data_IF_924548421907
#
_entry.id   IF_924548421907
#
_cell.length_a   1.000
_cell.length_b   1.000
_cell.length_c   1.000
_cell.angle_alpha   90.00
_cell.angle_beta   90.00
_cell.angle_gamma   90.00
#
_symmetry.space_group_name_H-M   'P 1'
#
loop_
_entity.id
_entity.type
_entity.pdbx_description
1 polymer ?
#
# COMPACT_ATOMS: atom_id res chain seq x y z
N UNK A 1 -21.84 -6.95 -35.48
CA UNK A 1 -20.15 -6.35 -35.08
C UNK A 1 -19.76 -5.30 -34.26
N UNK A 2 -19.14 -5.56 -33.15
CA UNK A 2 -19.05 -4.36 -32.49
C UNK A 2 -18.08 -3.83 -33.13
N UNK A 3 -18.00 -2.46 -33.34
CA UNK A 3 -16.73 -1.97 -33.35
C UNK A 3 -15.59 -1.47 -32.78
N UNK A 4 -14.53 -1.19 -32.94
CA UNK A 4 -13.44 -0.95 -32.27
C UNK A 4 -13.52 0.09 -31.07
N UNK A 5 -14.19 0.84 -31.92
CA UNK A 5 -14.52 2.64 -30.64
C UNK A 5 -15.50 1.77 -29.49
N UNK A 6 -16.46 0.80 -30.18
CA UNK A 6 -17.43 0.56 -28.75
C UNK A 6 -17.05 -0.09 -28.05
N UNK A 7 -15.75 -1.45 -28.47
CA UNK A 7 -15.06 -2.47 -27.67
C UNK A 7 -13.99 -1.42 -26.39
N UNK A 8 -13.73 -0.60 -27.51
CA UNK A 8 -12.69 0.59 -26.81
C UNK A 8 -13.44 1.03 -25.40
N UNK A 9 -14.60 1.56 -25.67
CA UNK A 9 -15.47 2.61 -24.83
C UNK A 9 -15.69 1.78 -23.65
N UNK A 10 -16.55 0.48 -24.00
CA UNK A 10 -16.83 -0.32 -23.13
C UNK A 10 -15.39 -0.97 -22.12
N UNK A 11 -14.50 -1.25 -22.66
CA UNK A 11 -12.71 -1.64 -21.97
C UNK A 11 -12.36 -0.51 -20.82
N UNK A 12 -12.86 0.90 -21.37
CA UNK A 12 -12.49 1.84 -20.83
C UNK A 12 -13.37 2.31 -19.87
N UNK A 13 -14.70 2.66 -19.73
CA UNK A 13 -15.52 1.93 -18.54
C UNK A 13 -15.78 1.25 -17.42
N UNK A 14 -15.14 -0.03 -17.63
CA UNK A 14 -14.78 -1.07 -17.14
C UNK A 14 -13.86 -1.07 -16.38
N UNK A 15 -12.51 -0.24 -17.17
CA UNK A 15 -11.17 0.09 -16.07
C UNK A 15 -11.54 1.64 -15.20
N UNK A 16 -12.64 2.50 -15.66
CA UNK A 16 -13.16 3.26 -14.69
C UNK A 16 -13.62 2.82 -13.20
N UNK A 17 -14.22 2.10 -13.64
CA UNK A 17 -14.99 1.40 -12.27
C UNK A 17 -14.21 1.14 -11.68
N UNK A 18 -13.14 -0.06 -12.26
CA UNK A 18 -12.03 -0.97 -11.07
C UNK A 18 -11.03 0.11 -10.52
N UNK A 19 -11.03 1.51 -11.01
CA UNK A 19 -9.66 2.33 -10.64
C UNK A 19 -10.79 3.27 -9.69
N UNK A 20 -12.26 3.10 -9.79
CA UNK A 20 -13.04 3.39 -8.51
C UNK A 20 -13.36 2.95 -7.23
N UNK A 21 -13.10 1.44 -7.29
CA UNK A 21 -13.50 0.34 -6.53
C UNK A 21 -11.86 0.38 -5.92
N UNK A 22 -10.93 0.83 -6.85
CA UNK A 22 -9.20 0.14 -6.23
C UNK A 22 -9.30 1.85 -5.42
N UNK A 23 -9.60 3.16 -5.54
CA UNK A 23 -9.64 4.00 -4.47
C UNK A 23 -10.52 3.88 -3.32
N UNK A 24 -11.73 3.18 -3.11
CA UNK A 24 -11.97 3.16 -2.57
C UNK A 24 -11.33 2.18 -1.40
N UNK A 25 -10.89 0.78 -1.85
CA UNK A 25 -9.75 0.34 -0.77
C UNK A 25 -8.65 0.58 -0.40
N UNK A 26 -8.01 1.55 -1.09
CA UNK A 26 -6.78 2.37 -1.17
C UNK A 26 -7.05 3.42 0.14
N UNK A 27 -8.08 3.69 0.47
CA UNK A 27 -9.27 4.77 1.60
C UNK A 27 -9.03 3.62 2.97
N UNK A 28 -9.36 2.72 2.51
CA UNK A 28 -9.69 1.28 4.08
C UNK A 28 -8.28 0.87 3.98
N UNK A 29 -7.45 1.02 3.43
CA UNK A 29 -6.20 0.37 3.70
C UNK A 29 -6.33 -1.07 3.56
N UNK A 30 -7.39 -1.87 2.44
CA UNK A 30 -7.35 -3.43 2.19
C UNK A 30 -6.34 -3.12 0.57
N UNK A 31 -4.97 -3.09 1.08
CA UNK A 31 -3.95 -3.23 0.32
C UNK A 31 -4.25 -4.82 -0.72
N UNK A 32 -4.80 -5.99 -0.09
CA UNK A 32 -4.58 -7.07 -0.63
C UNK A 32 -5.34 -6.77 -1.69
N UNK A 33 -6.83 -7.02 -1.57
CA UNK A 33 -8.34 -6.46 -2.41
C UNK A 33 -7.74 -5.21 -3.71
N UNK A 34 -6.87 -4.43 -3.29
CA UNK A 34 -6.30 -3.42 -3.97
C UNK A 34 -5.62 -4.14 -5.13
N UNK A 35 -4.58 -5.06 -5.07
CA UNK A 35 -3.61 -5.45 -5.37
C UNK A 35 -4.61 -6.72 -6.50
N UNK A 36 -5.09 -7.42 -6.26
CA UNK A 36 -6.55 -7.98 -6.88
C UNK A 36 -7.00 -7.33 -7.64
N UNK A 37 -7.65 -6.11 -7.90
CA UNK A 37 -8.12 -5.03 -8.94
C UNK A 37 -7.35 -4.42 -9.52
N UNK A 38 -6.10 -4.62 -9.21
CA UNK A 38 -4.57 -3.97 -10.35
C UNK A 38 -4.55 -5.01 -11.48
N UNK A 39 -4.22 -6.36 -10.76
CA UNK A 39 -3.64 -7.83 -11.59
C UNK A 39 -5.17 -8.07 -12.23
N UNK A 40 -6.27 -7.71 -12.26
CA UNK A 40 -7.50 -7.94 -12.89
C UNK A 40 -7.75 -6.68 -13.96
N UNK A 41 -7.34 -5.13 -13.97
CA UNK A 41 -7.05 -4.43 -14.84
C UNK A 41 -6.20 -4.54 -15.87
N UNK A 42 -4.86 -5.09 -15.46
CA UNK A 42 -3.55 -5.01 -16.32
C UNK A 42 -4.34 -5.85 -17.86
N UNK A 43 -5.00 -6.89 -17.80
CA UNK A 43 -5.34 -7.44 -19.53
C UNK A 43 -6.13 -6.61 -19.82
N UNK A 44 -7.26 -5.50 -19.35
CA UNK A 44 -7.89 -4.63 -20.08
C UNK A 44 -7.16 -3.46 -20.71
N UNK A 45 -6.01 -2.94 -20.02
CA UNK A 45 -5.04 -2.18 -20.14
C UNK A 45 -4.71 -2.53 -21.61
N UNK A 46 -3.53 -3.54 -21.75
CA UNK A 46 -3.16 -4.36 -23.22
C UNK A 46 -4.25 -4.66 -23.78
N UNK A 47 -5.28 -5.09 -23.94
CA UNK A 47 -6.18 -4.41 -25.19
C UNK A 47 -6.87 -3.52 -25.33
N UNK A 48 -6.61 -2.13 -24.42
CA UNK A 48 -7.37 -0.84 -24.76
C UNK A 48 -5.71 -0.57 -25.98
N UNK A 49 -4.67 -0.90 -25.29
CA UNK A 49 -3.17 -0.90 -26.01
C UNK A 49 -3.14 -0.95 -26.98
N UNK A 50 -3.58 -2.37 -28.03
CA UNK A 50 -3.90 -3.21 -29.05
C UNK A 50 -4.87 -1.98 -29.64
N UNK A 51 -6.14 -1.92 -28.84
CA UNK A 51 -6.90 -1.03 -29.87
C UNK A 51 -6.46 0.35 -30.07
N UNK A 52 -5.52 1.23 -29.35
CA UNK A 52 -5.32 2.23 -29.39
C UNK A 52 -4.41 2.78 -31.34
N UNK A 53 -4.50 2.09 -31.67
CA UNK A 53 -4.20 2.20 -33.01
C UNK A 53 -5.07 2.42 -33.98
N UNK A 54 -6.26 2.58 -33.59
CA UNK A 54 -7.10 2.61 -34.34
C UNK A 54 -7.86 4.04 -34.34
N UNK A 55 -8.01 5.25 -35.46
CA UNK A 55 -7.76 6.13 -35.13
C UNK A 55 -9.10 7.18 -34.89
N UNK A 56 -10.46 6.59 -34.50
CA UNK A 56 -11.74 6.83 -33.99
C UNK A 56 -11.26 6.41 -32.36
N UNK A 57 -10.73 5.95 -31.63
CA UNK A 57 -10.54 5.67 -30.31
C UNK A 57 -9.55 6.96 -29.69
N UNK A 58 -8.79 7.69 -30.72
CA UNK A 58 -8.14 9.01 -30.43
C UNK A 58 -9.07 9.60 -29.75
N UNK A 59 -10.83 9.61 -30.04
CA UNK A 59 -11.82 9.94 -29.12
C UNK A 59 -11.46 10.20 -27.79
N UNK A 60 -11.47 8.92 -27.11
CA UNK A 60 -10.98 8.64 -25.88
C UNK A 60 -10.28 8.73 -24.69
N UNK A 61 -8.84 9.75 -25.63
CA UNK A 61 -8.09 10.38 -25.45
C UNK A 61 -8.00 11.28 -23.68
N UNK A 62 -9.12 12.07 -23.63
CA UNK A 62 -9.19 12.73 -22.77
C UNK A 62 -9.37 11.76 -21.23
N UNK A 63 -10.76 11.03 -21.27
CA UNK A 63 -10.94 9.65 -20.25
C UNK A 63 -9.71 9.15 -19.85
N UNK A 64 -8.46 8.63 -20.84
CA UNK A 64 -7.64 7.95 -20.27
C UNK A 64 -6.73 8.72 -19.92
N UNK A 65 -6.55 10.31 -20.00
CA UNK A 65 -5.49 11.00 -19.03
C UNK A 65 -6.25 11.28 -18.06
N UNK A 66 -7.68 11.14 -17.88
CA UNK A 66 -8.55 11.30 -16.87
C UNK A 66 -7.98 10.34 -15.74
N UNK A 67 -8.12 9.14 -15.96
CA UNK A 67 -8.05 7.90 -15.47
C UNK A 67 -6.60 7.71 -15.19
N UNK A 68 -5.21 7.82 -16.17
CA UNK A 68 -4.16 7.79 -15.43
C UNK A 68 -3.91 9.17 -14.47
N UNK A 69 -4.87 10.19 -15.00
CA UNK A 69 -4.60 11.34 -13.62
C UNK A 69 -4.61 10.86 -11.73
N UNK A 70 -5.46 9.98 -12.02
CA UNK A 70 -6.22 9.18 -10.90
C UNK A 70 -5.21 8.45 -10.17
N UNK A 71 -4.67 7.59 -11.08
CA UNK A 71 -3.81 6.40 -10.82
C UNK A 71 -2.58 6.68 -10.33
N UNK A 72 -2.25 7.91 -10.38
CA UNK A 72 -0.96 8.92 -10.48
C UNK A 72 -1.16 9.34 -8.83
N UNK A 73 -2.70 9.88 -8.14
CA UNK A 73 -2.72 10.30 -7.12
C UNK A 73 -3.05 9.15 -5.88
N UNK A 74 -3.14 7.81 -6.72
CA UNK A 74 -3.25 6.66 -5.83
C UNK A 74 -1.94 6.58 -5.38
N UNK A 75 -0.87 6.27 -6.60
CA UNK A 75 0.36 6.27 -6.05
C UNK A 75 1.18 7.07 -5.19
N UNK A 76 0.93 8.63 -5.56
CA UNK A 76 1.46 9.26 -4.31
C UNK A 76 0.92 9.55 -2.80
N UNK A 77 -0.35 8.75 -2.58
CA UNK A 77 -0.70 8.42 -1.20
C UNK A 77 -0.32 7.16 -0.78
N UNK A 78 -0.09 6.09 -1.53
CA UNK A 78 0.58 5.05 -1.28
C UNK A 78 2.28 5.16 -1.00
N UNK A 79 2.49 6.34 -1.66
CA UNK A 79 4.16 6.82 -1.09
C UNK A 79 4.08 7.10 -0.03
N UNK A 80 3.16 8.04 0.38
CA UNK A 80 3.19 9.04 1.39
C UNK A 80 3.12 7.85 2.88
N UNK A 81 1.75 6.86 2.68
CA UNK A 81 1.76 6.06 3.73
C UNK A 81 3.08 4.80 3.92
N UNK A 82 3.41 4.46 2.83
CA UNK A 82 5.13 3.69 3.09
C UNK A 82 5.44 4.56 4.03
N UNK A 83 6.41 6.05 3.44
CA UNK A 83 6.83 6.86 3.90
C UNK A 83 6.78 6.78 5.56
N UNK A 84 5.92 6.99 5.75
CA UNK A 84 4.70 7.12 7.61
C UNK A 84 5.57 5.44 8.03
N UNK A 85 4.33 4.63 7.36
CA UNK A 85 5.19 3.28 7.80
C UNK A 85 6.48 2.70 8.48
N UNK A 86 7.58 3.15 7.27
CA UNK A 86 8.92 3.26 7.62
C UNK A 86 9.26 4.00 9.08
N UNK A 87 8.72 5.29 9.03
CA UNK A 87 9.40 6.33 10.06
C UNK A 87 8.78 5.65 11.47
N UNK A 88 7.53 5.13 11.80
CA UNK A 88 6.71 4.39 12.84
C UNK A 88 7.63 2.54 12.75
N UNK A 89 7.98 2.27 12.03
CA UNK A 89 8.97 1.18 12.43
C UNK A 89 10.29 1.19 13.16
N UNK A 90 11.14 2.63 12.51
CA UNK A 90 12.12 3.17 12.76
C UNK A 90 12.36 3.06 14.16
N UNK A 91 10.93 4.11 15.24
CA UNK A 91 10.83 4.64 16.17
C UNK A 91 10.58 3.58 17.23
N UNK A 92 10.15 2.17 16.40
CA UNK A 92 9.70 1.09 17.36
C UNK A 92 11.21 0.83 17.42
N UNK A 93 11.76 0.35 16.43
CA UNK A 93 13.19 -0.68 16.99
C UNK A 93 14.38 0.57 17.74
N UNK A 94 14.12 1.79 17.58
CA UNK A 94 14.89 2.67 18.46
C UNK A 94 14.57 2.30 19.86
N UNK A 95 12.84 2.33 20.45
CA UNK A 95 12.60 1.91 21.30
C UNK A 95 12.83 0.10 21.69
N UNK A 96 13.10 -0.25 20.87
CA UNK A 96 12.52 -1.76 20.97
C UNK A 96 14.98 -2.18 21.87
N UNK A 97 15.53 -1.26 20.93
CA UNK A 97 17.33 -1.17 21.32
C UNK A 97 16.98 0.14 22.45
N UNK A 98 16.48 0.70 22.93
CA UNK A 98 16.07 2.08 24.30
C UNK A 98 15.89 0.60 25.26
N UNK A 99 15.15 -0.03 25.26
CA UNK A 99 14.46 -1.38 26.01
C UNK A 99 15.55 -2.55 26.36
N UNK A 100 16.43 -3.03 25.22
CA UNK A 100 17.50 -3.87 25.35
C UNK A 100 18.43 -3.67 26.07
N UNK A 101 18.46 -1.97 26.50
CA UNK A 101 20.19 -1.47 27.16
C UNK A 101 19.33 -1.73 28.65
N UNK A 102 18.20 -1.21 28.69
CA UNK A 102 17.74 -0.91 30.08
C UNK A 102 17.16 -2.30 30.81
N UNK A 103 17.07 -3.32 29.70
CA UNK A 103 16.79 -4.65 30.23
C UNK A 103 17.48 -5.56 31.46
N UNK A 104 18.67 -5.38 31.33
CA UNK A 104 20.09 -5.79 31.22
C UNK A 104 20.18 -5.21 33.48
N UNK A 105 19.60 -4.17 33.33
CA UNK A 105 20.02 -3.27 34.47
C UNK A 105 18.55 -3.90 35.68
N UNK A 106 17.67 -4.31 35.05
CA UNK A 106 16.44 -4.55 35.92
C UNK A 106 16.07 -6.06 35.86
N UNK A 107 16.77 -6.65 34.99
CA UNK A 107 16.73 -8.18 35.30
C UNK A 107 17.82 -9.03 36.10
N UNK A 108 18.86 -8.12 36.47
CA UNK A 108 19.67 -8.51 37.52
C UNK A 108 18.63 -8.06 39.14
N UNK A 109 17.99 -9.19 39.27
CA UNK A 109 17.97 -9.41 40.52
C UNK A 109 18.37 -9.44 41.65
N UNK A 110 18.51 -8.44 42.66
CA UNK A 110 19.30 -8.62 43.59
C UNK A 110 20.15 -10.09 44.02
N UNK A 111 21.31 -9.92 44.22
CA UNK A 111 21.26 -11.18 45.06
C UNK A 111 20.66 -11.29 46.48
N UNK A 112 19.74 -11.75 47.04
CA UNK A 112 19.64 -12.03 48.29
C UNK A 112 20.83 -11.90 49.34
N UNK A 113 21.17 -10.81 49.71
CA UNK A 113 22.60 -11.10 50.75
C UNK A 113 22.49 -11.54 51.47
N UNK A 114 22.22 -12.82 52.25
CA UNK A 114 21.94 -13.03 53.56
C UNK A 114 22.93 -12.53 54.65
N UNK A 115 22.32 -11.47 55.33
CA UNK A 115 22.90 -11.09 56.11
C UNK A 115 23.49 -11.99 57.17
N UNK A 116 24.55 -12.71 57.50
CA UNK A 116 25.27 -13.17 58.03
C UNK A 116 25.11 -12.56 59.82
N UNK A 117 24.32 -11.92 60.21
CA UNK A 117 24.79 -10.72 60.87
C UNK A 117 23.63 -11.62 62.50
N UNK A 118 23.28 -12.90 62.47
CA UNK A 118 22.25 -13.37 63.59
C UNK A 118 23.15 -14.49 64.10
N UNK A 119 24.33 -14.93 64.19
CA UNK A 119 25.60 -15.96 64.61
C UNK A 119 26.30 -15.82 65.72
N UNK A 120 26.14 -14.91 66.14
CA UNK A 120 27.32 -14.54 67.62
C UNK A 120 26.61 -14.29 68.33
N UNK A 121 26.97 -14.41 70.19
CA UNK A 121 26.59 -13.88 71.33
C UNK A 121 24.86 -14.22 72.03
#
# INVERSE_FOLDING_TARGET
METPLQTAQRLLSALEDLASQESVLLRSLDLVEAVQISERAAPLVEKLCALAVDPAVALLRPRVEELVAQRRRNAVLLDSHLARLQGELRRIDEARNRLARVAPVYSGGAPLVESRLNTAA
#
